data_IF_662108678755
#
_entry.id   IF_662108678755
#
_cell.length_a   1.000
_cell.length_b   1.000
_cell.length_c   1.000
_cell.angle_alpha   90.00
_cell.angle_beta   90.00
_cell.angle_gamma   90.00
#
_symmetry.space_group_name_H-M   'P 1'
#
loop_
_entity.id
_entity.type
_entity.pdbx_description
1 polymer ?
#
# COMPACT_ATOMS: atom_id res chain seq x y z
N UNK A 1 15.93 -23.08 -19.71
CA UNK A 1 17.01 -22.34 -18.41
C UNK A 1 17.21 -21.23 -18.39
N UNK A 2 17.54 -20.10 -19.49
CA UNK A 2 17.44 -18.58 -19.37
C UNK A 2 16.64 -18.00 -18.50
N UNK A 3 15.28 -18.12 -18.81
CA UNK A 3 14.47 -17.24 -18.20
C UNK A 3 14.17 -17.09 -16.63
N UNK A 4 13.98 -18.29 -15.98
CA UNK A 4 13.95 -17.81 -14.54
C UNK A 4 15.05 -17.18 -13.51
N UNK A 5 16.53 -17.79 -14.44
CA UNK A 5 17.59 -16.93 -13.87
C UNK A 5 18.04 -15.48 -14.44
N UNK A 6 17.19 -14.75 -14.99
CA UNK A 6 17.30 -13.38 -15.62
C UNK A 6 16.14 -12.90 -14.87
N UNK A 7 14.48 -13.97 -14.52
CA UNK A 7 14.17 -12.82 -13.47
C UNK A 7 14.53 -12.47 -11.84
N UNK A 8 15.21 -13.77 -12.27
CA UNK A 8 16.22 -14.28 -10.91
C UNK A 8 16.78 -12.59 -10.33
N UNK A 9 18.00 -12.45 -11.83
CA UNK A 9 19.09 -10.91 -11.46
C UNK A 9 18.10 -10.04 -11.27
N UNK A 10 17.01 -10.20 -11.75
CA UNK A 10 16.20 -8.57 -11.93
C UNK A 10 15.82 -8.80 -10.82
N UNK A 11 15.25 -9.27 -10.12
CA UNK A 11 14.61 -9.40 -8.28
C UNK A 11 15.51 -8.82 -7.94
N UNK A 12 17.11 -9.29 -7.75
CA UNK A 12 17.97 -9.09 -6.99
C UNK A 12 18.42 -7.57 -7.58
N UNK A 13 18.20 -7.08 -8.37
CA UNK A 13 18.98 -5.73 -8.88
C UNK A 13 17.56 -4.61 -8.40
N UNK A 14 16.74 -5.24 -8.58
CA UNK A 14 15.84 -4.29 -7.94
C UNK A 14 15.98 -4.05 -6.65
N UNK A 15 15.34 -5.41 -5.78
CA UNK A 15 16.06 -5.36 -3.99
C UNK A 15 16.90 -4.94 -3.28
N UNK A 16 18.41 -5.23 -4.28
CA UNK A 16 19.74 -4.52 -3.99
C UNK A 16 19.36 -3.10 -3.66
N UNK A 17 18.48 -2.30 -4.64
CA UNK A 17 18.47 -0.93 -5.09
C UNK A 17 17.90 -0.16 -3.42
N UNK A 18 16.67 -0.80 -2.56
CA UNK A 18 16.57 -0.92 -1.29
C UNK A 18 16.96 -1.12 -0.25
N UNK A 19 17.44 -2.34 -0.43
CA UNK A 19 18.98 -2.79 0.70
C UNK A 19 20.08 -1.59 0.54
N UNK A 20 20.48 -0.96 -0.50
CA UNK A 20 21.88 -0.11 -0.48
C UNK A 20 21.27 1.00 0.46
N UNK A 21 20.51 1.82 -0.04
CA UNK A 21 19.59 2.91 0.89
C UNK A 21 18.99 2.97 2.07
N UNK A 22 18.51 1.25 2.18
CA UNK A 22 18.23 1.21 3.99
C UNK A 22 19.66 0.96 4.69
N UNK A 23 20.42 0.83 4.00
CA UNK A 23 22.01 0.74 4.95
C UNK A 23 22.37 1.65 5.01
N UNK A 24 22.24 2.85 4.42
CA UNK A 24 22.52 4.31 4.38
C UNK A 24 21.81 4.98 5.06
N UNK A 25 20.59 4.36 5.29
CA UNK A 25 19.51 5.58 6.34
C UNK A 25 20.03 4.88 7.98
N UNK A 26 20.31 3.86 7.66
CA UNK A 26 20.96 2.87 9.03
C UNK A 26 22.43 3.57 9.59
N UNK A 27 23.22 3.46 8.85
CA UNK A 27 24.90 3.93 9.30
C UNK A 27 24.48 5.28 9.46
N UNK A 28 23.39 6.27 9.27
CA UNK A 28 23.61 7.54 9.47
C UNK A 28 22.83 7.64 10.64
N UNK A 29 22.17 7.07 10.74
CA UNK A 29 21.59 6.76 12.11
C UNK A 29 21.89 5.86 13.55
N UNK A 30 23.08 5.63 13.31
CA UNK A 30 24.32 4.74 13.81
C UNK A 30 25.57 5.67 14.54
N UNK A 31 25.49 6.39 13.44
CA UNK A 31 26.61 7.48 13.57
C UNK A 31 26.30 8.64 14.32
N UNK A 32 25.65 8.88 14.79
CA UNK A 32 24.43 9.83 15.39
C UNK A 32 24.76 11.38 14.26
N UNK A 33 24.94 11.09 13.16
CA UNK A 33 24.70 12.10 11.88
C UNK A 33 23.80 13.20 12.61
N UNK A 34 24.78 14.28 13.33
CA UNK A 34 24.17 15.76 13.39
C UNK A 34 22.82 16.19 12.40
N UNK A 35 23.67 15.99 10.85
CA UNK A 35 22.45 16.70 9.68
C UNK A 35 21.22 15.72 9.34
N UNK A 36 20.87 14.72 10.48
CA UNK A 36 19.39 13.61 10.42
C UNK A 36 18.61 14.25 11.40
N UNK A 37 17.98 14.97 11.31
CA UNK A 37 16.53 15.16 11.59
C UNK A 37 15.81 14.30 11.48
N UNK A 38 14.45 13.95 12.00
CA UNK A 38 13.57 13.36 12.73
C UNK A 38 13.11 13.42 11.80
N UNK A 39 12.59 14.17 11.08
CA UNK A 39 11.73 14.57 9.83
C UNK A 39 12.04 13.89 8.23
N UNK A 40 13.94 14.19 8.40
CA UNK A 40 14.57 13.64 7.58
C UNK A 40 14.67 12.20 7.38
N UNK A 41 14.60 11.50 8.62
CA UNK A 41 14.73 10.19 8.90
C UNK A 41 13.42 9.74 8.06
N UNK A 42 12.00 10.30 8.78
CA UNK A 42 11.11 9.61 8.36
C UNK A 42 10.86 9.67 7.29
N UNK A 43 11.27 10.82 6.17
CA UNK A 43 10.79 10.89 5.16
C UNK A 43 11.57 10.13 3.98
N UNK A 44 13.13 9.41 4.41
CA UNK A 44 13.68 8.73 3.11
C UNK A 44 13.16 7.74 4.05
N UNK A 45 12.76 7.11 5.21
CA UNK A 45 12.19 5.53 5.42
C UNK A 45 11.24 5.79 4.80
N UNK A 46 9.91 6.61 4.38
CA UNK A 46 8.42 6.52 3.60
C UNK A 46 9.07 6.23 2.60
N UNK A 47 10.05 6.79 1.84
CA UNK A 47 10.85 7.06 0.60
C UNK A 47 11.09 5.00 0.47
N UNK A 48 12.02 4.59 1.28
CA UNK A 48 12.59 3.16 0.93
C UNK A 48 11.22 2.30 1.07
N UNK A 49 9.79 2.44 2.22
CA UNK A 49 8.86 1.86 2.06
C UNK A 49 8.03 1.95 0.48
N UNK A 50 7.77 2.80 -0.43
CA UNK A 50 7.36 3.01 -1.38
C UNK A 50 8.22 2.38 -2.42
N UNK A 51 9.16 2.17 -2.08
CA UNK A 51 10.41 2.07 -3.41
C UNK A 51 10.79 0.43 -3.08
N UNK A 52 10.38 -0.44 -2.13
CA UNK A 52 10.06 -1.78 -1.90
C UNK A 52 8.51 -2.13 -1.91
N UNK A 53 7.87 -0.90 -2.05
CA UNK A 53 6.53 -1.71 -2.53
C UNK A 53 6.44 -1.72 -3.98
N UNK A 54 7.17 -1.09 -4.63
CA UNK A 54 7.23 -0.74 -5.94
C UNK A 54 8.12 -1.87 -7.10
N UNK A 55 9.05 -2.12 -5.95
CA UNK A 55 9.99 -3.03 -6.42
C UNK A 55 9.19 -4.55 -6.47
N UNK A 56 8.02 -4.72 -5.37
CA UNK A 56 7.27 -5.75 -5.07
C UNK A 56 6.52 -6.16 -6.15
N UNK A 57 5.88 -4.96 -6.13
CA UNK A 57 4.68 -5.01 -7.61
C UNK A 57 5.65 -5.28 -8.99
N UNK A 58 6.43 -4.65 -9.40
CA UNK A 58 7.62 -4.91 -10.69
C UNK A 58 7.70 -6.32 -10.77
N UNK A 59 8.28 -7.04 -9.38
CA UNK A 59 8.75 -8.41 -9.19
C UNK A 59 7.55 -9.27 -9.49
N UNK A 60 6.11 -8.84 -8.90
CA UNK A 60 5.24 -10.04 -8.98
C UNK A 60 4.61 -10.07 -10.20
N UNK A 61 4.58 -8.86 -11.10
CA UNK A 61 4.24 -8.90 -12.42
C UNK A 61 5.20 -9.69 -13.52
N UNK A 62 6.18 -9.32 -13.11
CA UNK A 62 7.73 -10.45 -14.33
C UNK A 62 7.50 -11.77 -14.03
N UNK A 63 7.21 -12.10 -12.30
CA UNK A 63 7.07 -13.60 -12.42
C UNK A 63 6.10 -14.14 -12.89
N UNK A 64 4.90 -13.55 -12.83
CA UNK A 64 3.58 -13.66 -13.21
C UNK A 64 3.88 -13.54 -15.20
N UNK A 65 4.75 -12.97 -15.50
CA UNK A 65 4.84 -13.06 -17.15
C UNK A 65 6.15 -14.49 -17.77
N UNK A 66 6.87 -14.56 -16.30
CA UNK A 66 7.52 -15.99 -16.80
C UNK A 66 6.60 -16.97 -16.76
N UNK A 67 5.82 -17.29 -15.72
CA UNK A 67 5.07 -18.45 -15.44
C UNK A 67 3.76 -18.59 -16.86
N UNK A 68 3.53 -17.20 -17.56
CA UNK A 68 2.62 -17.54 -18.11
C UNK A 68 3.27 -18.05 -19.66
N UNK A 69 4.76 -17.97 -20.05
CA UNK A 69 5.26 -17.86 -21.44
C UNK A 69 5.77 -19.36 -21.05
N UNK A 70 5.84 -20.05 -19.99
CA UNK A 70 6.70 -20.98 -19.89
C UNK A 70 5.68 -22.63 -19.51
N UNK A 71 4.50 -22.14 -19.19
CA UNK A 71 2.95 -23.41 -20.08
C UNK A 71 3.50 -24.76 -19.02
N UNK A 72 4.03 -24.16 -17.89
CA UNK A 72 4.00 -25.31 -16.60
C UNK A 72 5.82 -25.76 -16.87
N UNK A 73 6.67 -26.15 -17.78
CA UNK A 73 7.79 -26.85 -17.53
C UNK A 73 8.65 -26.25 -16.47
N UNK A 74 8.81 -24.80 -15.85
CA UNK A 74 9.28 -24.77 -14.51
C UNK A 74 8.64 -24.83 -13.49
N UNK A 75 7.88 -24.90 -13.48
CA UNK A 75 6.68 -24.60 -12.20
C UNK A 75 7.41 -24.60 -10.83
N UNK A 76 8.23 -25.85 -10.91
CA UNK A 76 9.18 -26.08 -10.11
C UNK A 76 10.10 -25.42 -9.33
N UNK A 77 10.81 -24.13 -10.94
CA UNK A 77 11.97 -23.43 -10.72
C UNK A 77 11.13 -21.93 -10.45
N UNK A 78 10.23 -22.00 -10.82
CA UNK A 78 9.27 -20.37 -10.24
C UNK A 78 9.08 -20.45 -9.13
N UNK A 79 8.51 -21.76 -8.36
CA UNK A 79 7.79 -21.98 -7.04
C UNK A 79 9.38 -21.57 -6.32
N UNK A 80 10.47 -22.50 -6.37
CA UNK A 80 11.86 -22.05 -5.75
C UNK A 80 12.70 -20.22 -5.99
N UNK A 81 11.75 -19.58 -7.37
CA UNK A 81 12.01 -18.44 -7.31
C UNK A 81 11.22 -17.59 -6.33
N UNK A 82 9.85 -17.92 -6.31
CA UNK A 82 8.67 -17.10 -5.22
C UNK A 82 9.16 -17.20 -3.87
N UNK A 83 9.54 -18.70 -3.59
CA UNK A 83 9.72 -18.56 -2.08
C UNK A 83 11.41 -17.80 -1.80
N UNK A 84 12.29 -17.62 -2.75
CA UNK A 84 13.40 -16.68 -2.80
C UNK A 84 13.09 -15.34 -2.74
N UNK A 85 12.17 -14.85 -3.22
CA UNK A 85 11.82 -13.51 -3.37
C UNK A 85 10.99 -12.94 -2.08
N UNK A 86 10.53 -14.10 -1.59
CA UNK A 86 9.49 -13.72 0.07
C UNK A 86 10.26 -13.69 0.79
N UNK A 87 11.24 -14.30 1.21
CA UNK A 87 12.53 -14.42 2.13
C UNK A 87 13.49 -13.29 1.82
N UNK A 88 13.47 -12.72 0.34
CA UNK A 88 14.39 -11.63 0.62
C UNK A 88 13.50 -10.01 0.92
N UNK A 89 12.13 -10.33 0.58
CA UNK A 89 11.12 -9.31 1.15
C UNK A 89 11.43 -8.79 2.23
N UNK A 90 10.81 -9.90 3.33
CA UNK A 90 10.90 -10.33 4.69
C UNK A 90 12.09 -9.74 5.31
N UNK A 91 13.19 -9.81 4.78
CA UNK A 91 14.37 -9.49 5.16
C UNK A 91 14.23 -7.96 5.10
N UNK A 92 14.21 -7.59 4.49
CA UNK A 92 13.93 -5.99 4.03
C UNK A 92 12.82 -5.32 4.74
N UNK A 93 11.79 -5.80 5.08
CA UNK A 93 10.77 -5.87 5.80
C UNK A 93 11.05 -5.28 7.10
N UNK A 94 11.70 -6.78 7.99
CA UNK A 94 12.32 -6.41 9.22
C UNK A 94 13.37 -5.75 9.75
N UNK A 95 14.22 -5.41 8.86
CA UNK A 95 15.02 -4.18 8.63
C UNK A 95 14.77 -2.70 8.46
N UNK A 96 13.40 -2.63 7.94
CA UNK A 96 12.19 -1.37 7.95
C UNK A 96 11.62 -1.34 9.44
N UNK A 97 11.62 -1.87 9.77
CA UNK A 97 10.34 -1.88 11.16
C UNK A 97 11.81 -2.26 12.51
N UNK A 98 12.79 -2.51 12.16
CA UNK A 98 13.83 -2.27 13.31
C UNK A 98 14.31 -0.84 13.21
N UNK A 99 14.50 -0.54 12.02
CA UNK A 99 15.02 1.63 11.68
C UNK A 99 13.86 2.15 11.85
N UNK A 100 12.67 2.02 12.19
CA UNK A 100 11.50 2.70 12.23
C UNK A 100 11.55 2.96 13.92
N UNK A 101 11.62 1.93 14.36
CA UNK A 101 11.78 2.06 15.70
C UNK A 101 13.24 2.23 16.54
N UNK A 102 14.26 2.40 15.90
CA UNK A 102 15.73 3.00 16.25
C UNK A 102 14.99 4.49 16.02
N UNK A 103 14.75 5.15 14.60
CA UNK A 103 14.49 5.92 14.51
C UNK A 103 13.40 7.10 16.04
N UNK A 104 12.38 6.66 16.48
CA UNK A 104 11.67 6.91 17.50
C UNK A 104 12.02 6.74 18.50
N UNK A 105 13.50 5.99 18.91
CA UNK A 105 14.26 5.78 20.15
C UNK A 105 14.93 6.57 20.01
N UNK A 106 15.91 7.25 18.93
CA UNK A 106 16.52 8.06 18.97
C UNK A 106 16.24 9.90 19.01
N UNK A 107 14.78 10.06 18.19
CA UNK A 107 14.48 11.47 18.51
C UNK A 107 13.68 11.51 19.57
N UNK A 108 12.84 10.30 20.10
CA UNK A 108 11.78 10.69 21.08
C UNK A 108 10.04 10.18 20.27
N UNK A 109 9.29 10.03 21.33
CA UNK A 109 7.62 9.59 21.16
C UNK A 109 7.23 11.35 20.77
N UNK A 110 7.87 12.45 21.43
CA UNK A 110 7.58 13.74 21.45
C UNK A 110 7.38 14.78 19.93
N UNK A 111 7.60 14.23 19.12
CA UNK A 111 7.68 14.99 18.01
C UNK A 111 5.60 15.42 17.52
N UNK A 112 5.53 16.54 18.53
CA UNK A 112 4.14 15.96 18.57
C UNK A 112 3.40 16.57 17.54
N UNK A 113 3.84 16.74 16.22
CA UNK A 113 3.13 16.46 14.86
C UNK A 113 3.72 15.76 13.87
N UNK A 114 3.98 14.34 14.52
CA UNK A 114 4.13 13.46 13.88
C UNK A 114 3.86 11.94 14.15
N UNK A 115 2.75 11.76 15.19
CA UNK A 115 1.65 10.76 15.38
C UNK A 115 1.50 10.37 14.44
N UNK A 116 0.71 10.79 13.62
CA UNK A 116 -0.15 9.79 12.25
C UNK A 116 1.21 9.75 11.44
N UNK A 117 1.92 9.78 11.53
CA UNK A 117 3.41 9.40 10.09
C UNK A 117 4.04 8.10 10.74
N UNK A 118 3.96 8.10 11.91
CA UNK A 118 4.70 6.98 12.87
C UNK A 118 3.68 5.39 12.94
N UNK A 119 2.56 5.58 12.28
CA UNK A 119 2.21 4.83 12.62
C UNK A 119 1.70 3.89 11.48
N UNK A 120 1.90 4.52 9.72
CA UNK A 120 1.78 4.49 8.64
C UNK A 120 3.17 3.22 7.88
N UNK A 121 4.18 3.22 8.64
CA UNK A 121 5.63 2.95 8.01
C UNK A 121 5.88 1.35 8.23
N UNK A 122 5.08 0.96 9.65
CA UNK A 122 5.11 0.17 10.03
C UNK A 122 4.19 -1.03 9.58
N UNK A 123 2.97 -0.53 9.62
CA UNK A 123 1.61 -0.91 9.20
C UNK A 123 1.83 -1.25 7.15
N UNK A 124 2.50 -0.02 6.67
CA UNK A 124 2.92 -0.49 4.87
C UNK A 124 3.85 -1.63 5.26
N UNK A 125 5.16 -1.80 6.19
CA UNK A 125 5.70 -2.92 6.00
C UNK A 125 5.17 -4.17 6.25
N UNK A 126 4.19 -4.17 6.94
CA UNK A 126 3.36 -5.13 7.26
C UNK A 126 2.69 -5.60 5.44
N UNK A 127 2.00 -4.99 5.32
CA UNK A 127 0.80 -5.18 4.09
C UNK A 127 2.26 -5.80 3.44
N UNK A 128 3.23 -5.21 2.82
CA UNK A 128 4.16 -5.11 1.76
C UNK A 128 4.59 -6.88 1.47
N UNK A 129 5.02 -7.51 2.80
CA UNK A 129 5.14 -8.92 3.47
C UNK A 129 3.94 -9.73 2.92
N UNK A 130 2.35 -8.99 2.87
CA UNK A 130 1.41 -9.60 2.94
C UNK A 130 0.80 -9.68 1.59
N UNK A 131 1.45 -8.42 0.45
CA UNK A 131 1.21 -8.59 -0.92
C UNK A 131 1.71 -9.34 -1.72
N UNK A 132 3.29 -9.74 -1.15
CA UNK A 132 4.05 -10.31 -1.75
C UNK A 132 3.32 -12.21 -2.25
N UNK A 133 3.02 -12.22 -0.62
CA UNK A 133 2.65 -13.42 -0.04
C UNK A 133 1.23 -13.63 -1.15
N UNK A 134 0.33 -12.77 -1.04
CA UNK A 134 -0.76 -12.55 -1.91
C UNK A 134 -0.51 -12.92 -3.32
N UNK A 135 -0.14 -11.96 -4.01
CA UNK A 135 0.44 -11.76 -5.50
C UNK A 135 0.64 -13.37 -5.90
N UNK A 136 1.75 -13.46 -5.05
CA UNK A 136 2.10 -15.60 -5.49
C UNK A 136 1.29 -16.56 -5.05
N UNK A 137 0.33 -16.42 -3.81
CA UNK A 137 -0.51 -17.46 -3.68
C UNK A 137 -1.59 -17.13 -5.07
N UNK A 138 -2.23 -16.25 -5.12
CA UNK A 138 -2.79 -15.41 -5.96
C UNK A 138 -3.19 -15.94 -7.50
N UNK A 139 -2.06 -16.98 -7.87
CA UNK A 139 -1.77 -17.90 -8.78
C UNK A 139 -2.60 -18.81 -9.67
N UNK A 140 -3.28 -19.42 -8.77
CA UNK A 140 -4.03 -20.54 -8.99
C UNK A 140 -5.86 -20.22 -9.12
N UNK A 141 -6.41 -19.48 -8.53
CA UNK A 141 -7.74 -19.23 -8.29
C UNK A 141 -8.48 -18.02 -8.23
N UNK A 142 -7.61 -17.06 -8.12
CA UNK A 142 -8.50 -15.80 -7.47
C UNK A 142 -8.18 -14.35 -8.48
N UNK A 143 -7.75 -14.56 -9.66
CA UNK A 143 -7.35 -13.60 -11.11
C UNK A 143 -8.95 -13.83 -11.16
N UNK A 144 -9.58 -15.06 -11.19
CA UNK A 144 -11.28 -14.82 -11.78
C UNK A 144 -12.31 -14.19 -11.13
N UNK A 145 -11.64 -13.97 -9.48
CA UNK A 145 -12.95 -13.78 -8.56
C UNK A 145 -12.54 -12.09 -7.77
N UNK A 146 -11.44 -11.95 -8.11
CA UNK A 146 -11.00 -10.41 -7.28
C UNK A 146 -10.38 -9.34 -8.08
N UNK A 147 -10.76 -9.36 -9.11
CA UNK A 147 -11.22 -8.22 -10.53
C UNK A 147 -11.96 -7.33 -10.17
N UNK A 148 -12.45 -7.36 -8.74
CA UNK A 148 -13.15 -5.70 -8.21
C UNK A 148 -13.01 -4.96 -7.30
N UNK A 149 -11.63 -4.45 -7.65
CA UNK A 149 -11.76 -2.90 -6.75
C UNK A 149 -11.97 -2.30 -5.47
N UNK A 150 -11.56 -3.33 -4.46
CA UNK A 150 -11.52 -1.94 -3.29
C UNK A 150 -10.15 -1.69 -2.24
N UNK A 151 -10.29 -0.49 -1.61
CA UNK A 151 -9.46 0.32 -1.16
C UNK A 151 -9.39 -0.49 0.33
N UNK A 152 -8.48 -0.46 0.97
CA UNK A 152 -8.08 -1.70 2.48
C UNK A 152 -8.54 -0.35 3.69
N UNK A 153 -9.58 0.63 3.03
CA UNK A 153 -10.00 1.67 4.48
C UNK A 153 -11.04 0.83 5.01
N UNK A 154 -10.85 0.23 6.32
CA UNK A 154 -12.64 -0.19 6.99
C UNK A 154 -12.89 1.20 7.97
N UNK A 155 -14.35 1.28 7.64
CA UNK A 155 -15.30 2.08 7.93
C UNK A 155 -16.32 1.31 8.94
N UNK A 156 -16.44 2.09 10.08
CA UNK A 156 -17.48 1.58 10.59
C UNK A 156 -18.72 2.44 10.82
N UNK A 157 -19.79 1.75 10.38
CA UNK A 157 -20.99 2.46 9.72
C UNK A 157 -22.08 1.82 10.73
N UNK A 158 -23.39 3.21 11.25
CA UNK A 158 -24.31 2.47 11.21
C UNK A 158 -25.84 2.23 10.13
N UNK A 159 -26.26 0.93 10.24
CA UNK A 159 -27.10 0.35 9.34
C UNK A 159 -28.66 0.37 10.00
N UNK A 160 -29.52 0.87 9.19
CA UNK A 160 -31.07 0.23 10.04
C UNK A 160 -31.27 -1.25 9.90
N UNK A 161 -31.89 -1.77 11.04
CA UNK A 161 -32.18 -2.91 10.80
C UNK A 161 -33.08 -3.60 9.32
N UNK A 162 -33.74 -3.11 8.99
CA UNK A 162 -34.03 -3.41 7.82
C UNK A 162 -33.50 -3.74 7.00
N UNK A 163 -32.66 -2.66 6.48
CA UNK A 163 -31.23 -2.66 5.31
C UNK A 163 -30.29 -3.41 5.90
N UNK A 164 -29.97 -4.07 6.83
CA UNK A 164 -29.19 -5.13 7.46
C UNK A 164 -29.60 -6.61 7.33
N UNK A 165 -30.76 -6.84 7.07
CA UNK A 165 -31.63 -7.75 7.24
C UNK A 165 -31.29 -8.20 5.35
N UNK A 166 -31.91 -6.93 4.69
CA UNK A 166 -31.64 -7.46 3.24
C UNK A 166 -30.09 -7.75 2.78
N UNK A 167 -29.28 -7.45 3.16
CA UNK A 167 -27.97 -7.71 2.93
C UNK A 167 -27.47 -8.55 3.80
N UNK A 168 -28.00 -9.58 5.02
CA UNK A 168 -27.79 -10.87 5.58
C UNK A 168 -28.32 -11.89 4.62
N UNK A 169 -29.49 -11.70 4.01
CA UNK A 169 -30.46 -12.43 3.18
C UNK A 169 -29.61 -12.02 1.66
N UNK A 170 -28.75 -12.13 1.17
CA UNK A 170 -28.11 -11.66 0.07
C UNK A 170 -26.54 -12.63 0.75
N UNK A 171 -26.03 -12.36 1.62
CA UNK A 171 -24.68 -13.13 1.94
C UNK A 171 -25.08 -14.65 2.17
N UNK A 172 -26.16 -14.87 2.88
CA UNK A 172 -26.59 -15.90 3.52
C UNK A 172 -27.15 -16.99 2.09
N UNK A 173 -27.73 -16.38 0.91
CA UNK A 173 -28.45 -16.42 -0.44
C UNK A 173 -26.75 -17.09 -0.99
N UNK A 174 -25.73 -16.90 -0.49
CA UNK A 174 -24.62 -16.63 -1.21
C UNK A 174 -24.15 -16.02 -2.59
N UNK A 175 -25.11 -14.55 -2.41
CA UNK A 175 -25.14 -13.91 -3.82
C UNK A 175 -23.57 -12.37 -3.18
N UNK A 176 -23.32 -12.55 -2.59
CA UNK A 176 -22.53 -11.67 -1.43
C UNK A 176 -21.59 -12.94 -0.53
N UNK A 177 -19.98 -12.65 -0.61
CA UNK A 177 -19.40 -13.63 0.72
C UNK A 177 -18.82 -13.18 1.76
N UNK A 178 -19.60 -11.78 1.72
CA UNK A 178 -19.72 -11.11 3.70
C UNK A 178 -20.24 -10.03 3.22
N UNK A 179 -20.96 -9.63 4.49
CA UNK A 179 -21.88 -7.91 4.81
C UNK A 179 -20.89 -6.65 4.25
N UNK A 180 -19.28 -7.12 4.66
CA UNK A 180 -18.40 -5.76 3.78
C UNK A 180 -18.88 -5.72 2.23
N UNK A 181 -18.57 -7.11 1.63
CA UNK A 181 -18.28 -6.72 0.16
C UNK A 181 -20.08 -6.31 -0.42
N UNK A 182 -20.90 -6.73 0.27
CA UNK A 182 -22.84 -6.28 -0.26
C UNK A 182 -22.51 -4.72 0.79
N UNK A 183 -22.06 -4.13 1.41
CA UNK A 183 -21.82 -2.83 1.44
C UNK A 183 -21.05 -1.80 1.10
N UNK A 184 -19.53 -2.71 0.40
CA UNK A 184 -19.58 -2.01 -0.97
C UNK A 184 -19.72 -1.74 -2.10
N UNK A 185 -20.52 -2.96 -2.39
CA UNK A 185 -20.98 -2.90 -3.56
C UNK A 185 -22.14 -1.88 -3.83
N UNK A 186 -23.31 -1.89 -3.04
CA UNK A 186 -24.54 -0.95 -2.47
C UNK A 186 -23.68 0.46 -2.44
N UNK A 187 -22.52 0.64 -1.90
CA UNK A 187 -22.49 2.02 -2.00
C UNK A 187 -21.65 2.72 -2.95
N UNK A 188 -20.71 1.64 -3.62
CA UNK A 188 -20.39 2.20 -5.41
C UNK A 188 -21.79 2.13 -5.86
N UNK A 189 -22.75 1.13 -6.07
CA UNK A 189 -24.17 1.79 -6.92
C UNK A 189 -24.46 3.23 -6.77
N UNK A 190 -24.72 3.33 -5.18
CA UNK A 190 -25.32 4.57 -4.42
C UNK A 190 -24.47 5.83 -5.03
N UNK A 191 -23.18 5.88 -5.24
CA UNK A 191 -22.36 6.65 -5.59
C UNK A 191 -23.00 7.16 -7.56
N UNK A 192 -22.27 6.10 -7.82
CA UNK A 192 -22.14 6.14 -9.82
C UNK A 192 -23.50 6.07 -9.87
N UNK A 193 -25.19 6.35 -9.45
CA UNK A 193 -26.62 6.73 -9.42
C UNK A 193 -26.55 8.18 -9.14
N UNK A 194 -25.66 8.47 -8.13
CA UNK A 194 -25.39 10.01 -7.35
C UNK A 194 -24.70 10.77 -7.93
N UNK A 195 -23.98 10.13 -9.13
CA UNK A 195 -22.87 11.10 -9.91
C UNK A 195 -22.89 12.41 -10.67
N UNK A 196 -23.92 12.99 -10.52
CA UNK A 196 -24.51 13.88 -11.36
C UNK A 196 -24.35 15.03 -10.77
N UNK A 197 -25.11 14.81 -9.27
CA UNK A 197 -25.25 16.08 -7.90
C UNK A 197 -23.54 15.94 -7.31
N UNK A 198 -23.08 14.98 -7.05
CA UNK A 198 -21.92 15.47 -6.30
C UNK A 198 -20.70 15.49 -7.43
N UNK A 199 -20.61 15.85 -8.49
CA UNK A 199 -19.65 16.43 -9.69
C UNK A 199 -20.31 17.65 -9.45
N UNK A 200 -21.56 18.45 -9.56
CA UNK A 200 -21.91 19.45 -9.40
C UNK A 200 -21.81 20.15 -8.31
N UNK A 201 -21.53 19.54 -6.92
CA UNK A 201 -21.79 19.83 -5.52
C UNK A 201 -20.29 20.27 -5.46
N UNK A 202 -19.20 19.51 -5.82
CA UNK A 202 -17.38 19.20 -6.13
C UNK A 202 -17.27 20.64 -6.72
N UNK A 203 -17.89 20.82 -7.93
CA UNK A 203 -17.47 22.67 -8.67
C UNK A 203 -18.28 23.20 -7.63
N UNK A 204 -18.86 23.65 -6.99
CA UNK A 204 -19.25 24.64 -6.09
C UNK A 204 -18.37 24.43 -4.91
N UNK A 205 -18.15 24.04 -4.49
CA UNK A 205 -16.85 23.79 -3.42
C UNK A 205 -15.54 24.07 -3.63
N UNK A 206 -15.16 23.67 -5.10
CA UNK A 206 -13.71 24.26 -5.77
C UNK A 206 -13.97 25.97 -5.40
N UNK A 207 -14.99 26.70 -5.68
CA UNK A 207 -15.58 27.91 -6.41
C UNK A 207 -15.47 28.26 -4.89
N UNK A 208 -16.02 27.68 -3.43
CA UNK A 208 -15.93 28.29 -2.39
C UNK A 208 -14.39 28.41 -1.70
N UNK A 209 -13.60 27.66 -2.29
CA UNK A 209 -12.00 27.71 -1.80
C UNK A 209 -11.39 28.39 -2.67
N UNK A 210 -11.74 29.03 -3.91
CA UNK A 210 -10.99 29.96 -4.54
C UNK A 210 -11.60 31.06 -3.93
N UNK A 211 -12.37 31.24 -3.93
CA UNK A 211 -13.51 32.52 -3.09
C UNK A 211 -12.70 32.88 -1.30
N UNK A 212 -12.40 32.04 -1.24
CA UNK A 212 -11.80 31.96 0.48
C UNK A 212 -10.06 32.18 -0.20
N UNK A 213 -9.40 32.07 -0.44
CA UNK A 213 -8.05 32.38 -0.91
C UNK A 213 -8.03 33.23 -1.89
N UNK A 214 -9.00 33.59 -2.62
CA UNK A 214 -9.01 35.43 -2.89
C UNK A 214 -8.80 36.20 -2.23
N UNK A 215 -9.90 36.49 -0.81
CA UNK A 215 -10.05 37.21 0.40
C UNK A 215 -8.95 36.91 0.95
N UNK A 216 -8.23 36.08 1.24
CA UNK A 216 -7.17 36.04 2.22
C UNK A 216 -6.45 36.92 1.64
N UNK A 217 -5.60 36.61 -0.08
CA UNK A 217 -5.02 37.56 -0.24
C UNK A 217 -4.81 38.75 -0.47
N UNK A 218 -6.21 39.34 -0.71
CA UNK A 218 -7.11 40.96 -0.61
C UNK A 218 -6.45 41.62 0.86
N UNK A 219 -6.63 40.46 2.01
CA UNK A 219 -6.29 40.65 3.37
C UNK A 219 -4.69 41.02 3.74
N UNK A 220 -3.83 40.28 2.96
CA UNK A 220 -2.80 40.42 3.19
C UNK A 220 -2.28 41.30 2.52
N UNK A 221 -2.31 41.67 1.21
CA UNK A 221 -2.19 43.30 0.17
C UNK A 221 -2.23 44.79 1.17
N UNK A 222 -3.30 44.60 2.01
CA UNK A 222 -3.21 45.37 2.36
C UNK A 222 -2.77 46.01 3.67
N UNK A 223 -1.91 45.10 4.22
CA UNK A 223 -1.34 44.74 5.73
C UNK A 223 0.16 45.59 5.50
#
# INVERSE_FOLDING_TARGET
MGGVDDVKRDIDDALKKVEDRLGELEKRLEAQDPSLSARTAMRELRSLVWELRRAVGDIADRIREAREKDGGELEKALRDLEDYTVKRINIIRDRIITLSDRIKTRFGAGAEGIAGITVIPLRIAEDIGRVVTKALEESLEAIEQALGRVSTTVLSVRIRDDDLRIIDSLVEGGVFRSRSEAVAFFTHKGIECSRDWIERTKDKLEQIRRLQEEIRGEIEERR
#
